data_IF_161778433311
#
_entry.id   IF_161778433311
#
_cell.length_a   1.000
_cell.length_b   1.000
_cell.length_c   1.000
_cell.angle_alpha   90.00
_cell.angle_beta   90.00
_cell.angle_gamma   90.00
#
_symmetry.space_group_name_H-M   'P 1'
#
loop_
_entity.id
_entity.type
_entity.pdbx_description
1 polymer ?
#
# COMPACT_ATOMS: atom_id res chain seq x y z
N UNK A 1 5.10 9.69 21.04
CA UNK A 1 4.66 10.49 19.85
C UNK A 1 5.48 9.74 18.52
N UNK A 2 4.07 8.50 17.95
CA UNK A 2 4.47 7.55 17.16
C UNK A 2 3.98 8.23 16.01
N UNK A 3 5.31 8.91 15.32
CA UNK A 3 4.69 8.89 13.84
C UNK A 3 4.28 7.68 13.23
N UNK A 4 2.44 7.46 12.73
CA UNK A 4 2.67 6.31 12.65
C UNK A 4 3.04 5.79 11.30
N UNK A 5 4.15 4.88 11.23
CA UNK A 5 4.54 4.36 10.37
C UNK A 5 4.09 4.18 9.32
N UNK A 6 3.61 5.28 8.29
CA UNK A 6 2.84 5.02 6.98
C UNK A 6 3.70 3.74 6.11
N UNK A 7 2.91 3.02 5.84
CA UNK A 7 3.12 1.69 5.44
C UNK A 7 2.86 1.73 3.94
N UNK A 8 3.45 1.83 3.17
CA UNK A 8 2.90 1.89 1.71
C UNK A 8 4.29 0.97 0.62
N UNK A 9 3.73 0.91 -0.34
CA UNK A 9 4.41 0.63 -1.49
C UNK A 9 4.59 1.72 -2.69
N UNK A 10 5.95 1.66 -3.52
CA UNK A 10 6.72 2.35 -4.40
C UNK A 10 5.74 1.68 -5.68
N UNK A 11 4.47 2.62 -5.90
CA UNK A 11 4.13 2.49 -6.79
C UNK A 11 3.60 3.48 -8.16
N UNK A 12 3.83 3.27 -9.59
CA UNK A 12 3.45 4.39 -10.12
C UNK A 12 1.98 4.74 -9.99
N UNK A 13 2.40 6.55 -9.94
CA UNK A 13 1.39 7.48 -9.57
C UNK A 13 0.07 7.41 -10.12
N UNK A 14 0.10 7.11 -11.63
CA UNK A 14 -1.19 6.09 -12.21
C UNK A 14 -1.92 5.10 -11.43
N UNK A 15 -1.08 3.88 -11.04
CA UNK A 15 -1.85 2.89 -10.07
C UNK A 15 -2.17 3.21 -9.18
N UNK A 16 -1.96 4.20 -8.10
CA UNK A 16 -1.98 4.68 -7.39
C UNK A 16 -2.99 5.27 -7.06
N UNK A 17 -4.00 6.45 -7.90
CA UNK A 17 -4.43 6.95 -8.02
C UNK A 17 -5.45 6.45 -8.66
N UNK A 18 -5.18 5.10 -9.51
CA UNK A 18 -6.27 4.60 -9.89
C UNK A 18 -7.31 3.40 -8.88
N UNK A 19 -6.47 3.69 -7.50
CA UNK A 19 -7.16 2.37 -6.36
C UNK A 19 -6.70 3.73 -5.31
N UNK A 20 -7.46 4.78 -5.15
CA UNK A 20 -7.45 6.08 -4.27
C UNK A 20 -6.59 5.28 -3.11
N UNK A 21 -5.18 4.74 -3.46
CA UNK A 21 -4.33 5.06 -2.52
C UNK A 21 -3.71 6.46 -2.62
N UNK A 22 -3.19 7.22 -1.44
CA UNK A 22 -3.02 8.05 -0.68
C UNK A 22 -1.81 8.35 -1.01
N UNK A 23 -1.31 9.47 -1.50
CA UNK A 23 0.46 9.88 -1.87
C UNK A 23 0.30 10.90 -1.14
N UNK A 24 1.84 10.61 -0.31
CA UNK A 24 2.40 11.81 0.78
C UNK A 24 3.93 11.89 0.95
N UNK A 25 4.45 10.66 -0.18
CA UNK A 25 6.46 10.89 0.01
C UNK A 25 6.61 10.50 -1.25
N UNK A 26 7.64 11.76 -1.72
CA UNK A 26 8.70 12.17 -2.34
C UNK A 26 10.00 11.52 -2.01
N UNK A 27 10.91 10.78 -2.79
CA UNK A 27 12.05 10.20 -2.15
C UNK A 27 11.76 8.95 -0.48
N UNK A 28 10.73 8.27 -0.99
CA UNK A 28 10.42 7.63 -0.31
C UNK A 28 11.04 5.79 -0.76
N UNK A 29 10.96 5.73 -2.47
CA UNK A 29 11.03 4.62 -3.25
C UNK A 29 12.48 4.77 -3.19
N UNK A 30 13.20 3.73 -2.74
CA UNK A 30 14.71 3.20 -3.38
C UNK A 30 14.73 3.32 -4.64
N UNK A 31 15.15 4.60 -5.67
CA UNK A 31 15.27 4.48 -6.92
C UNK A 31 14.60 5.70 -7.59
N UNK A 32 13.33 6.49 -6.14
CA UNK A 32 12.48 7.02 -6.88
C UNK A 32 12.55 7.51 -8.44
N UNK A 33 11.61 6.69 -8.82
CA UNK A 33 11.69 7.33 -10.75
C UNK A 33 10.51 8.49 -10.63
N UNK A 34 10.91 9.43 -11.47
CA UNK A 34 10.35 10.75 -11.37
C UNK A 34 8.36 10.20 -11.10
N UNK A 35 7.97 9.06 -11.87
CA UNK A 35 6.14 8.50 -12.07
C UNK A 35 5.91 7.55 -11.17
N UNK A 36 7.04 6.86 -10.06
CA UNK A 36 6.44 5.98 -9.04
C UNK A 36 6.98 6.74 -7.92
N UNK A 37 5.88 6.98 -6.32
CA UNK A 37 5.67 7.52 -5.28
C UNK A 37 5.68 6.40 -4.72
N UNK A 38 5.67 6.42 -2.98
CA UNK A 38 4.71 5.78 -2.34
C UNK A 38 3.63 6.10 -2.13
N UNK A 39 2.95 4.94 -2.54
CA UNK A 39 1.54 4.89 -2.45
C UNK A 39 1.17 4.02 -1.27
N UNK A 40 0.31 5.01 -0.43
CA UNK A 40 -0.53 4.59 0.71
C UNK A 40 -1.87 3.89 0.78
N UNK A 41 -1.94 3.00 1.55
CA UNK A 41 -3.53 2.62 1.74
C UNK A 41 -3.84 2.54 0.55
N UNK A 42 -3.62 1.98 -1.15
CA UNK A 42 -4.31 1.70 -2.40
C UNK A 42 -5.16 0.66 -1.76
N UNK A 43 -6.53 0.76 -2.91
CA UNK A 43 -7.25 -0.67 -2.68
C UNK A 43 -6.40 -1.84 -2.97
N UNK A 44 -7.49 -3.25 -2.36
CA UNK A 44 -6.75 -3.88 -2.83
C UNK A 44 -7.44 -4.39 -4.58
N UNK A 45 -6.38 -5.46 -5.16
CA UNK A 45 -6.90 -5.89 -6.98
C UNK A 45 -7.98 -6.44 -7.09
N UNK A 46 -8.90 -6.10 -5.86
CA UNK A 46 -10.23 -7.00 -6.21
C UNK A 46 -11.39 -6.49 -5.51
N UNK A 47 -11.02 -5.12 -4.45
CA UNK A 47 -11.69 -4.25 -4.23
C UNK A 47 -12.08 -5.21 -2.52
N UNK A 48 -11.48 -6.24 -2.36
CA UNK A 48 -11.76 -7.20 -1.27
C UNK A 48 -10.91 -6.91 -0.17
N UNK A 49 -11.29 -5.62 0.62
CA UNK A 49 -10.08 -5.61 2.05
C UNK A 49 -10.58 -3.86 2.29
N UNK A 50 -10.29 -3.44 3.17
CA UNK A 50 -9.93 -1.98 3.28
C UNK A 50 -8.89 -1.41 2.44
N UNK A 51 -8.06 -1.93 2.02
CA UNK A 51 -6.69 -1.55 1.53
C UNK A 51 -4.96 -2.32 2.11
N UNK A 52 -4.23 -1.89 0.98
CA UNK A 52 -2.95 -3.07 1.45
C UNK A 52 -2.13 -2.38 2.34
N UNK A 53 -1.87 -3.03 3.05
CA UNK A 53 -0.90 -2.92 4.56
C UNK A 53 0.00 -3.94 4.88
N UNK A 54 0.75 -4.15 5.80
CA UNK A 54 1.77 -4.54 6.12
C UNK A 54 1.26 -5.93 6.42
N UNK A 55 1.51 -7.48 6.99
CA UNK A 55 1.10 -8.51 7.20
C UNK A 55 0.83 -8.23 9.16
N UNK A 56 1.63 -7.69 9.38
CA UNK A 56 1.99 -7.24 10.81
C UNK A 56 0.69 -6.51 11.24
N UNK A 57 0.82 -5.41 10.19
CA UNK A 57 -0.73 -4.40 10.85
C UNK A 57 -2.01 -5.36 10.67
N UNK A 58 -2.34 -6.50 9.31
CA UNK A 58 -3.66 -7.11 9.47
C UNK A 58 -4.14 -7.77 10.59
N UNK A 59 -5.25 -7.40 11.08
CA UNK A 59 -5.71 -7.96 12.61
C UNK A 59 -6.64 -9.29 11.77
N UNK A 60 -7.00 -8.86 10.98
CA UNK A 60 -8.61 -10.37 10.86
C UNK A 60 -8.14 -10.92 9.59
N UNK A 61 -8.19 -11.01 8.54
CA UNK A 61 -7.68 -11.55 7.12
C UNK A 61 -6.93 -10.76 6.02
N UNK A 62 -5.91 -11.71 5.73
CA UNK A 62 -5.28 -11.20 4.69
C UNK A 62 -5.28 -11.78 3.41
N UNK A 63 -5.58 -11.32 1.97
CA UNK A 63 -5.31 -11.56 1.16
C UNK A 63 -3.78 -11.62 0.36
N UNK A 64 -3.46 -12.59 0.28
CA UNK A 64 -1.74 -12.58 -0.68
C UNK A 64 -2.10 -12.25 -2.14
N UNK A 65 -1.16 -11.11 -2.61
CA UNK A 65 -1.28 -11.38 -4.10
C UNK A 65 -2.09 -10.47 -4.54
N UNK A 66 -2.96 -9.60 -3.97
CA UNK A 66 -3.66 -8.62 -4.12
C UNK A 66 -3.18 -6.90 -4.18
N UNK A 67 -1.91 -7.27 -3.66
CA UNK A 67 -1.15 -5.73 -2.83
C UNK A 67 0.00 -5.87 -3.85
N UNK A 68 0.25 -5.14 -4.72
CA UNK A 68 2.13 -5.08 -5.52
C UNK A 68 2.80 -4.99 -4.53
N UNK A 69 3.95 -5.61 -4.15
CA UNK A 69 5.23 -5.68 -3.77
C UNK A 69 5.57 -6.25 -2.53
N UNK A 70 6.31 -6.33 -1.37
CA UNK A 70 7.23 -7.75 -1.04
C UNK A 70 6.19 -8.61 -0.51
N UNK A 71 6.41 -9.69 -0.16
CA UNK A 71 5.73 -10.81 -0.08
C UNK A 71 4.92 -10.60 1.46
N UNK A 72 5.47 -9.72 2.23
CA UNK A 72 4.80 -9.25 3.47
C UNK A 72 3.90 -8.11 3.16
N UNK A 73 4.10 -7.61 2.03
CA UNK A 73 2.18 -6.58 1.89
C UNK A 73 1.30 -7.19 1.38
N UNK A 74 -0.18 -7.30 2.22
CA UNK A 74 -0.98 -8.23 1.95
C UNK A 74 -2.17 -7.36 1.93
N UNK A 75 -3.45 -7.46 1.53
CA UNK A 75 -4.72 -6.87 1.54
C UNK A 75 -4.90 -7.01 2.59
N UNK A 76 -5.42 -6.60 3.82
CA UNK A 76 -6.13 -6.26 4.73
C UNK A 76 -7.44 -6.31 4.92
N UNK A 77 -8.36 -6.86 5.12
CA UNK A 77 -9.64 -6.50 5.88
C UNK A 77 -9.48 -6.50 6.94
N UNK A 78 -10.02 -5.25 7.72
CA UNK A 78 -10.27 -4.93 9.15
C UNK A 78 -11.91 -4.66 8.98
N UNK A 79 -13.02 -6.19 9.94
CA UNK A 79 -13.98 -5.49 9.95
C UNK A 79 -14.89 -3.94 10.15
#
# INVERSE_FOLDING_TARGET
>A
MFAPQVTGTCQTTKWCKGRNGQQPVTGACPNDPADVKCCLFPDCEDGVGMGCFLESECYTYTHPGLCPGPSNYKCCAIP
#
